data_IF_102824803402
#
_entry.id   IF_102824803402
#
_cell.length_a   1.000
_cell.length_b   1.000
_cell.length_c   1.000
_cell.angle_alpha   90.00
_cell.angle_beta   90.00
_cell.angle_gamma   90.00
#
_symmetry.space_group_name_H-M   'P 1'
#
loop_
_entity.id
_entity.type
_entity.pdbx_description
1 polymer ?
#
# COMPACT_ATOMS: atom_id res chain seq x y z
N UNK A 1 10.44 -11.44 -10.62
CA UNK A 1 9.71 -12.99 -10.52
C UNK A 1 10.74 -13.85 -9.84
N UNK A 2 11.65 -14.74 -10.09
CA UNK A 2 12.08 -16.01 -9.21
C UNK A 2 12.26 -15.83 -8.18
N UNK A 3 11.95 -14.66 -7.42
CA UNK A 3 12.04 -15.07 -6.03
C UNK A 3 10.34 -14.92 -5.25
N UNK A 4 9.52 -13.44 -6.09
CA UNK A 4 8.32 -13.57 -5.52
C UNK A 4 7.27 -14.19 -5.87
N UNK A 5 7.49 -14.66 -7.05
CA UNK A 5 6.84 -15.57 -8.15
C UNK A 5 6.25 -17.09 -6.88
N UNK A 6 7.20 -17.13 -6.41
CA UNK A 6 6.63 -18.78 -5.84
C UNK A 6 5.87 -18.51 -4.57
N UNK A 7 5.85 -17.77 -4.28
CA UNK A 7 5.08 -16.80 -2.58
C UNK A 7 3.77 -16.70 -2.89
N UNK A 8 3.32 -15.84 -4.37
CA UNK A 8 2.35 -15.47 -4.71
C UNK A 8 1.42 -16.85 -5.57
N UNK A 9 2.12 -18.14 -5.84
CA UNK A 9 1.59 -19.13 -6.34
C UNK A 9 1.14 -20.09 -5.20
N UNK A 10 1.18 -19.80 -3.74
CA UNK A 10 1.11 -20.35 -2.84
C UNK A 10 -0.92 -20.20 -2.04
N UNK A 11 -1.76 -21.02 -2.59
CA UNK A 11 -2.74 -20.94 -2.10
C UNK A 11 -3.20 -20.53 -0.84
N UNK A 12 -2.37 -21.11 0.39
CA UNK A 12 -2.77 -20.52 1.45
C UNK A 12 -1.79 -19.05 1.89
N UNK A 13 -1.63 -18.38 0.91
CA UNK A 13 -1.38 -17.44 1.20
C UNK A 13 -2.35 -15.99 1.31
N UNK A 14 -2.58 -15.50 2.95
CA UNK A 14 -3.15 -14.04 3.06
C UNK A 14 -2.62 -13.18 2.58
N UNK A 15 -3.25 -12.52 1.10
CA UNK A 15 -2.76 -11.04 0.81
C UNK A 15 -3.73 -9.81 1.45
N UNK A 16 -2.89 -8.67 1.68
CA UNK A 16 -3.01 -7.93 2.53
C UNK A 16 -2.77 -6.50 2.09
N UNK A 17 -3.43 -6.10 1.86
CA UNK A 17 -2.71 -4.66 0.97
C UNK A 17 -4.29 -3.15 0.85
N UNK A 18 -4.06 -1.96 0.76
CA UNK A 18 -4.67 -1.03 0.94
C UNK A 18 -4.83 -0.47 -1.27
N UNK A 19 -5.85 -0.76 -1.30
CA UNK A 19 -6.30 -0.60 -2.92
C UNK A 19 -5.48 -1.66 -3.40
N UNK A 20 -5.53 -3.15 -2.89
CA UNK A 20 -5.08 -4.35 -3.83
C UNK A 20 -5.56 -4.10 -5.01
N UNK A 21 -6.29 -4.33 -5.58
CA UNK A 21 -6.52 -4.19 -6.96
C UNK A 21 -5.71 -3.73 -7.93
N UNK A 22 -4.70 -2.78 -7.33
CA UNK A 22 -3.66 -1.79 -8.20
C UNK A 22 -2.41 -2.63 -7.62
N UNK A 23 -2.16 -2.97 -6.95
CA UNK A 23 -1.35 -4.28 -6.70
C UNK A 23 -1.63 -5.44 -7.38
N UNK A 24 -2.61 -5.84 -7.24
CA UNK A 24 -2.35 -7.31 -8.12
C UNK A 24 -2.58 -7.06 -9.81
N UNK A 25 -2.96 -6.01 -10.12
CA UNK A 25 -2.57 -5.34 -11.88
C UNK A 25 -1.39 -5.20 -11.82
N UNK A 26 -0.63 -4.63 -11.14
CA UNK A 26 0.65 -4.64 -11.57
C UNK A 26 1.64 -6.06 -11.42
N UNK A 27 1.49 -7.11 -10.29
CA UNK A 27 1.73 -8.53 -9.97
C UNK A 27 1.87 -9.53 -11.68
N UNK A 28 0.41 -9.18 -12.07
CA UNK A 28 -0.30 -9.50 -13.39
C UNK A 28 0.58 -8.76 -14.71
N UNK A 29 0.60 -7.64 -14.40
CA UNK A 29 1.38 -7.37 -15.80
C UNK A 29 2.86 -7.58 -15.41
N UNK A 30 3.45 -7.92 -14.64
CA UNK A 30 4.75 -8.52 -14.74
C UNK A 30 4.91 -9.77 -14.57
N UNK A 31 3.94 -10.36 -14.75
CA UNK A 31 3.38 -11.76 -14.78
C UNK A 31 4.03 -12.68 -13.75
N UNK A 32 3.83 -12.02 -12.05
CA UNK A 32 3.39 -12.87 -11.30
C UNK A 32 1.99 -12.92 -11.42
N UNK A 33 1.40 -14.33 -10.80
CA UNK A 33 0.35 -14.89 -10.63
C UNK A 33 -0.22 -15.00 -9.05
N UNK A 34 -1.18 -14.64 -8.77
CA UNK A 34 -1.67 -14.70 -7.38
C UNK A 34 -2.71 -16.00 -7.28
N UNK A 35 -2.48 -16.81 -6.59
CA UNK A 35 -3.90 -17.62 -6.81
C UNK A 35 -4.38 -17.77 -5.49
N UNK A 36 -3.94 -17.04 -4.57
CA UNK A 36 -4.85 -16.97 -3.51
C UNK A 36 -6.25 -16.57 -3.45
N UNK A 37 -7.69 -16.73 -3.08
CA UNK A 37 -8.92 -16.45 -2.93
C UNK A 37 -8.88 -15.19 -1.60
N UNK A 38 -8.00 -15.77 -0.74
CA UNK A 38 -7.93 -14.92 0.56
C UNK A 38 -6.96 -13.63 1.09
N UNK A 39 -7.80 -12.89 0.60
CA UNK A 39 -7.40 -11.46 -0.49
C UNK A 39 -8.05 -10.37 0.78
N UNK A 40 -7.71 -9.23 1.19
CA UNK A 40 -7.79 -8.15 1.87
C UNK A 40 -7.59 -6.89 1.34
N UNK A 41 -8.64 -6.23 1.63
CA UNK A 41 -8.38 -4.96 1.29
C UNK A 41 -8.50 -3.82 2.41
N UNK A 42 -7.86 -2.56 2.85
CA UNK A 42 -7.80 -2.17 4.06
C UNK A 42 -8.40 -0.97 3.69
N UNK A 43 -8.91 -0.36 2.30
CA UNK A 43 -9.62 0.46 2.13
C UNK A 43 -10.92 0.17 1.91
N UNK A 44 -11.35 -0.73 1.52
CA UNK A 44 -12.93 -1.42 1.32
C UNK A 44 -13.45 -2.04 2.87
N UNK A 45 -12.23 -2.47 4.02
CA UNK A 45 -12.60 -2.58 5.57
C UNK A 45 -12.79 -1.29 6.09
N UNK A 46 -12.15 -0.23 6.14
CA UNK A 46 -12.42 1.45 6.09
C UNK A 46 -13.52 1.70 6.03
N UNK A 47 -13.69 1.69 5.06
CA UNK A 47 -15.33 1.50 4.48
C UNK A 47 -16.71 0.83 5.03
N UNK A 48 -16.09 -0.06 5.02
CA UNK A 48 -17.29 -1.04 6.02
C UNK A 48 -17.46 -0.66 7.41
N UNK A 49 -16.38 -0.04 7.96
CA UNK A 49 -15.97 0.40 9.23
C UNK A 49 -16.79 1.76 9.58
N UNK A 50 -16.63 2.52 8.50
CA UNK A 50 -17.46 3.90 8.58
C UNK A 50 -17.24 4.31 6.91
N UNK A 51 -18.80 4.28 6.37
CA UNK A 51 -18.62 4.78 4.88
C UNK A 51 -18.40 6.84 4.82
N UNK A 52 -18.73 7.38 5.97
CA UNK A 52 -18.17 8.71 6.39
C UNK A 52 -17.31 9.38 6.38
N UNK A 53 -16.11 8.68 6.74
CA UNK A 53 -14.77 9.19 6.93
C UNK A 53 -13.58 8.66 5.13
N UNK A 54 -12.98 9.46 5.30
CA UNK A 54 -11.78 8.80 4.42
C UNK A 54 -10.99 7.84 4.42
N UNK A 55 -11.41 7.32 3.39
CA UNK A 55 -10.30 5.78 3.21
C UNK A 55 -8.87 5.67 2.59
N UNK A 56 -8.50 6.87 2.72
CA UNK A 56 -6.87 6.80 2.27
C UNK A 56 -5.83 5.98 3.44
N UNK A 57 -5.13 6.04 3.45
CA UNK A 57 -4.17 4.89 4.11
C UNK A 57 -3.42 5.62 5.23
N UNK A 58 -3.49 7.13 4.84
CA UNK A 58 -2.90 7.92 5.45
C UNK A 58 -3.66 8.68 6.34
N UNK A 59 -4.78 9.08 6.10
CA UNK A 59 -5.55 9.53 7.27
C UNK A 59 -6.36 8.37 7.82
N UNK A 60 -6.55 6.68 7.91
CA UNK A 60 -6.75 6.15 8.52
C UNK A 60 -5.34 5.28 9.57
N UNK A 61 -4.38 5.40 8.84
CA UNK A 61 -3.20 5.58 9.73
C UNK A 61 -2.97 6.69 11.09
N UNK A 62 -3.45 8.10 10.64
CA UNK A 62 -3.78 9.42 11.48
C UNK A 62 -4.83 8.55 12.56
N UNK A 63 -6.50 8.42 11.97
CA UNK A 63 -7.44 8.33 12.37
C UNK A 63 -7.32 7.07 13.64
N UNK A 64 -6.74 5.95 13.11
CA UNK A 64 -6.83 4.50 13.93
C UNK A 64 -5.71 4.05 14.51
N UNK A 65 -4.60 4.75 14.11
CA UNK A 65 -3.06 4.60 14.84
C UNK A 65 -2.70 5.49 15.34
N UNK A 66 -2.89 7.03 15.14
CA UNK A 66 -2.20 8.18 15.79
C UNK A 66 -1.04 8.14 14.96
N UNK A 67 -0.64 7.51 13.95
CA UNK A 67 0.29 7.95 13.52
C UNK A 67 0.18 8.58 11.95
N UNK A 68 1.20 10.01 12.54
CA UNK A 68 1.35 10.69 10.94
C UNK A 68 2.56 10.43 10.08
N UNK A 69 1.95 10.11 8.89
CA UNK A 69 3.09 9.39 8.00
C UNK A 69 3.53 10.22 6.67
N UNK A 70 4.89 10.84 6.59
CA UNK A 70 5.44 11.22 5.29
C UNK A 70 4.72 11.08 4.03
N UNK A 71 4.22 12.11 3.79
CA UNK A 71 3.15 12.22 2.12
C UNK A 71 4.60 11.36 1.15
N UNK A 72 4.26 11.16 0.41
CA UNK A 72 4.59 10.80 -1.09
C UNK A 72 5.45 12.03 -1.51
N UNK A 73 4.85 12.81 -1.49
CA UNK A 73 5.56 14.22 -2.46
C UNK A 73 6.63 14.45 -1.46
N UNK A 74 6.49 14.54 -0.15
CA UNK A 74 7.83 14.69 0.23
C UNK A 74 9.12 14.00 0.17
N UNK A 75 8.63 12.55 0.04
CA UNK A 75 9.60 11.50 -0.56
C UNK A 75 10.25 12.03 -1.94
N UNK A 76 9.00 12.40 -2.75
CA UNK A 76 9.61 12.41 -4.02
C UNK A 76 11.08 13.61 -4.07
N UNK A 77 10.47 15.06 -3.37
CA UNK A 77 11.34 15.69 -2.99
C UNK A 77 12.71 15.79 -2.91
N UNK A 78 13.39 14.62 -1.87
CA UNK A 78 14.27 14.26 -1.79
C UNK A 78 15.53 14.05 -2.85
N UNK A 79 14.35 13.93 -4.26
CA UNK A 79 15.53 13.45 -5.41
C UNK A 79 16.31 14.70 -6.08
N UNK A 80 17.84 14.80 -6.07
CA UNK A 80 18.56 15.39 -6.17
C UNK A 80 18.53 15.72 -7.67
N UNK A 81 19.51 16.88 -7.70
CA UNK A 81 19.34 17.45 -8.97
C UNK A 81 20.24 17.02 -10.30
N UNK A 82 21.03 16.16 -9.43
CA UNK A 82 22.35 15.92 -10.51
C UNK A 82 21.36 14.38 -10.95
N UNK A 83 20.55 13.78 -10.00
CA UNK A 83 19.64 12.40 -10.72
C UNK A 83 18.76 12.93 -11.94
N UNK A 84 18.07 14.02 -11.71
CA UNK A 84 16.88 14.53 -12.30
C UNK A 84 17.58 14.64 -13.60
N UNK A 85 18.91 15.44 -13.84
CA UNK A 85 19.62 15.61 -14.52
C UNK A 85 20.28 14.71 -15.58
N UNK A 86 20.74 13.56 -14.88
CA UNK A 86 21.07 12.29 -15.51
C UNK A 86 20.07 11.59 -16.61
N UNK A 87 18.88 11.74 -15.91
CA UNK A 87 17.94 11.32 -16.66
C UNK A 87 16.98 12.24 -17.56
N UNK A 88 17.74 13.50 -17.78
CA UNK A 88 17.08 14.09 -18.69
C UNK A 88 16.22 15.68 -18.40
N UNK A 89 15.79 15.56 -17.04
CA UNK A 89 14.73 16.18 -16.15
C UNK A 89 15.54 17.52 -16.04
N UNK A 90 15.08 18.70 -15.73
CA UNK A 90 15.18 20.43 -15.25
C UNK A 90 15.28 19.65 -14.11
N UNK A 91 15.81 20.87 -13.17
CA UNK A 91 15.31 21.07 -11.76
C UNK A 91 14.09 21.00 -11.19
N UNK A 92 13.64 22.13 -11.88
CA UNK A 92 12.41 22.57 -11.84
C UNK A 92 11.13 21.45 -12.12
N UNK A 93 11.52 20.47 -12.59
CA UNK A 93 10.75 18.83 -13.14
C UNK A 93 9.98 18.29 -11.82
N UNK A 94 8.94 18.11 -11.58
CA UNK A 94 8.67 16.56 -9.96
C UNK A 94 9.35 15.81 -10.40
N UNK A 95 10.17 15.02 -9.64
CA UNK A 95 10.59 14.02 -10.26
C UNK A 95 9.50 12.75 -9.69
N UNK A 96 9.37 11.64 -10.41
CA UNK A 96 8.83 10.63 -9.95
C UNK A 96 9.36 9.48 -8.90
N UNK A 97 8.77 8.31 -8.35
CA UNK A 97 9.18 7.71 -7.66
C UNK A 97 9.91 6.68 -7.84
N UNK A 98 10.18 6.52 -9.17
CA UNK A 98 11.52 5.65 -9.79
C UNK A 98 12.70 6.40 -9.64
N UNK A 99 12.99 7.66 -9.20
CA UNK A 99 13.87 7.91 -8.92
C UNK A 99 14.27 8.46 -8.11
N UNK A 100 13.55 8.13 -6.74
CA UNK A 100 14.11 8.35 -5.37
C UNK A 100 14.95 6.77 -5.12
N UNK A 101 16.00 7.50 -4.12
CA UNK A 101 17.10 6.00 -4.20
C UNK A 101 16.32 5.39 -2.68
N UNK A 102 17.04 4.41 -2.93
CA UNK A 102 16.50 3.09 -1.86
C UNK A 102 16.05 3.79 -0.75
N UNK A 103 17.34 4.18 -0.26
CA UNK A 103 17.25 4.86 0.98
C UNK A 103 16.52 5.92 1.52
N UNK A 104 15.85 6.50 0.58
CA UNK A 104 15.07 7.55 0.72
C UNK A 104 13.90 6.97 0.98
N UNK A 105 13.31 6.25 -0.14
CA UNK A 105 11.89 5.09 -0.61
C UNK A 105 11.85 4.21 0.33
N UNK A 106 12.51 3.27 0.64
CA UNK A 106 12.77 2.28 1.59
C UNK A 106 11.73 2.24 2.89
N UNK A 107 12.11 3.75 3.96
CA UNK A 107 11.36 3.89 5.24
C UNK A 107 9.77 4.20 5.01
N UNK A 108 9.69 4.57 3.86
CA UNK A 108 7.95 5.53 3.11
C UNK A 108 7.70 3.74 2.77
N UNK A 109 8.01 3.11 2.13
CA UNK A 109 7.38 1.45 1.69
C UNK A 109 6.95 0.88 2.64
N UNK A 110 8.03 0.54 3.94
CA UNK A 110 8.01 -0.32 4.68
C UNK A 110 7.02 0.64 5.72
N UNK A 111 7.06 1.69 5.93
CA UNK A 111 5.76 2.31 6.95
C UNK A 111 3.99 2.16 6.39
N UNK A 112 3.95 2.27 4.76
CA UNK A 112 2.48 1.95 4.13
C UNK A 112 2.47 0.40 4.46
N UNK A 113 3.54 -0.28 4.33
CA UNK A 113 3.44 -1.89 4.84
C UNK A 113 2.49 -2.69 6.25
N UNK A 114 3.14 -1.73 7.13
CA UNK A 114 3.08 -1.62 8.10
C UNK A 114 1.86 -1.38 8.52
N UNK A 115 2.08 -0.66 8.22
CA UNK A 115 0.58 0.46 8.53
C UNK A 115 -1.26 0.07 8.36
N UNK A 116 -0.65 -0.51 6.85
CA UNK A 116 -1.46 -1.79 6.09
C UNK A 116 -1.92 -2.67 7.02
N UNK A 117 -1.04 -3.83 7.57
CA UNK A 117 -0.93 -4.82 8.33
C UNK A 117 -1.85 -4.04 9.58
N UNK A 118 -1.58 -3.26 10.20
CA UNK A 118 -1.80 -2.62 11.73
C UNK A 118 -3.49 -2.37 11.71
N UNK A 119 -3.78 -1.83 10.25
CA UNK A 119 -5.12 -1.32 9.96
C UNK A 119 -6.04 -2.28 9.80
N UNK A 120 -5.28 -3.39 9.21
CA UNK A 120 -6.19 -4.45 8.95
C UNK A 120 -6.45 -5.16 10.14
N UNK A 121 -5.32 -5.34 11.29
CA UNK A 121 -5.84 -6.14 12.54
C UNK A 121 -6.81 -5.42 13.37
N UNK A 122 -7.19 -4.14 13.18
CA UNK A 122 -7.79 -3.18 13.73
C UNK A 122 -9.00 -3.06 13.06
N UNK A 123 -9.34 -3.38 11.68
CA UNK A 123 -10.60 -3.39 11.22
C UNK A 123 -10.89 -4.83 10.68
N UNK A 124 -10.30 -6.03 10.97
CA UNK A 124 -11.15 -7.06 10.87
C UNK A 124 -11.83 -7.55 11.80
N UNK A 125 -11.11 -6.86 13.22
CA UNK A 125 -12.04 -6.99 14.55
C UNK A 125 -13.20 -6.50 14.24
N UNK A 126 -13.32 -5.12 14.23
CA UNK A 126 -14.45 -4.25 14.14
C UNK A 126 -15.69 -4.40 13.05
N UNK A 127 -14.67 -4.65 12.05
CA UNK A 127 -16.14 -5.93 11.17
C UNK A 127 -17.21 -7.15 11.48
N UNK A 128 -15.71 -7.88 12.21
CA UNK A 128 -16.17 -8.70 13.20
C UNK A 128 -17.22 -8.22 14.79
N UNK A 129 -17.28 -7.40 14.88
CA UNK A 129 -18.27 -6.74 16.10
C UNK A 129 -19.49 -6.82 15.00
N UNK A 130 -19.51 -5.80 14.32
CA UNK A 130 -20.54 -5.44 13.44
C UNK A 130 -21.34 -6.46 12.76
N UNK A 131 -20.94 -7.29 12.46
CA UNK A 131 -21.27 -8.86 12.21
C UNK A 131 -21.47 -8.73 10.90
N UNK A 132 -20.48 -7.86 9.79
CA UNK A 132 -20.78 -7.64 8.43
C UNK A 132 -20.08 -8.47 7.99
N UNK A 133 -18.97 -9.77 8.44
CA UNK A 133 -17.96 -10.32 7.99
C UNK A 133 -18.48 -11.62 6.91
N UNK A 134 -19.74 -11.44 6.27
CA UNK A 134 -20.37 -11.92 5.47
C UNK A 134 -20.62 -11.29 3.85
N UNK A 135 -20.24 -10.01 4.39
CA UNK A 135 -19.76 -8.93 3.06
C UNK A 135 -19.13 -8.53 2.34
N UNK A 136 -18.19 -8.86 3.07
CA UNK A 136 -16.80 -9.19 2.64
C UNK A 136 -16.57 -9.99 2.42
N UNK A 137 -16.74 -11.53 2.64
CA UNK A 137 -16.09 -12.88 2.44
C UNK A 137 -17.05 -13.60 1.12
#
# INVERSE_FOLDING_TARGET
>A
RKYLGPIFVNPKLRVIGQNIKFDLHVLKRIGIEVTTTDIWDTMILSWLCNENTPNGLKENSAMYLGIDQTHFKETVETVPNEIKKEFGLKASNKATYDLVLIEDGAPYALADSFNTWELYLGFINLVAQEKMTKIYI
#
